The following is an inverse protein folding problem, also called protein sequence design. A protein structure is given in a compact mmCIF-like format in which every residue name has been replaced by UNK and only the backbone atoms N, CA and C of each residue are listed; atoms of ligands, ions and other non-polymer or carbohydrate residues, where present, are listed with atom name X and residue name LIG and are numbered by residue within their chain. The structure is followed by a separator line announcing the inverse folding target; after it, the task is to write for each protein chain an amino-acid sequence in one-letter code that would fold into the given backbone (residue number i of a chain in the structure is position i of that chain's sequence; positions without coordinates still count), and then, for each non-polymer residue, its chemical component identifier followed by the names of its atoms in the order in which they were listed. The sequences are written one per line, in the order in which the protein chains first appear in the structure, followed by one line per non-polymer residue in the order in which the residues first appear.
data_IF_640487701165
#
_entry.id   IF_640487701165
#
_cell.length_a   1.000
_cell.length_b   1.000
_cell.length_c   1.000
_cell.angle_alpha   90.00
_cell.angle_beta   90.00
_cell.angle_gamma   90.00
#
_symmetry.space_group_name_H-M   'P 1'
#
loop_
_entity.id
_entity.type
_entity.pdbx_description
1 polymer ?
#
# COMPACT_ATOMS: atom_id res chain seq x y z
N UNK A 1 21.24 6.38 11.50
CA UNK A 1 20.01 7.75 11.26
C UNK A 1 19.41 7.63 13.08
N UNK A 2 18.88 6.43 13.21
CA UNK A 2 17.61 6.74 14.44
C UNK A 2 17.90 6.05 15.48
N UNK A 3 19.49 5.87 15.94
CA UNK A 3 20.20 5.37 17.11
C UNK A 3 20.36 6.65 18.22
N UNK A 4 19.83 7.89 17.42
CA UNK A 4 20.16 9.19 18.57
C UNK A 4 18.28 10.01 18.63
N UNK A 5 17.22 8.95 18.69
CA UNK A 5 16.33 9.77 18.80
C UNK A 5 15.76 9.49 20.29
N UNK A 6 16.03 10.82 21.07
CA UNK A 6 15.74 11.02 22.63
C UNK A 6 14.57 10.18 22.71
N UNK A 7 13.83 10.08 22.19
CA UNK A 7 12.25 10.24 22.37
C UNK A 7 11.79 9.25 21.31
N UNK A 8 11.81 7.98 21.32
CA UNK A 8 11.30 7.23 20.14
C UNK A 8 9.17 7.13 20.22
N UNK A 9 9.06 7.54 21.20
CA UNK A 9 7.45 7.73 20.94
C UNK A 9 6.88 8.79 21.03
N UNK A 10 7.81 9.68 20.87
CA UNK A 10 7.50 10.86 19.82
C UNK A 10 7.81 11.34 18.56
N UNK A 11 8.93 10.31 18.53
CA UNK A 11 8.84 10.56 16.55
C UNK A 11 7.42 9.39 15.99
N UNK A 12 7.46 8.58 17.16
CA UNK A 12 6.13 7.88 16.57
C UNK A 12 4.55 8.18 16.38
N UNK A 13 4.48 9.51 17.61
CA UNK A 13 3.40 10.26 17.17
C UNK A 13 3.29 11.19 15.76
N UNK A 14 4.71 11.66 15.71
CA UNK A 14 4.95 12.68 14.18
C UNK A 14 4.24 11.48 12.76
N UNK A 15 4.76 10.35 13.03
CA UNK A 15 4.56 9.47 12.03
C UNK A 15 3.56 9.11 11.85
N UNK A 16 2.32 9.17 13.09
CA UNK A 16 0.62 8.87 12.75
C UNK A 16 0.37 10.48 12.57
N UNK A 17 0.81 10.94 12.56
CA UNK A 17 0.19 12.83 12.11
C UNK A 17 0.46 12.77 10.34
N UNK A 18 2.09 12.30 10.72
CA UNK A 18 2.21 12.27 8.54
C UNK A 18 1.91 11.23 8.05
N UNK A 19 0.86 10.07 8.18
CA UNK A 19 -0.15 9.46 8.13
C UNK A 19 -1.48 9.68 7.66
N UNK A 20 -1.43 10.33 8.56
CA UNK A 20 -3.01 11.07 8.32
C UNK A 20 -3.20 12.77 7.22
N UNK A 21 -2.05 12.55 7.37
CA UNK A 21 -1.72 13.96 6.28
C UNK A 21 -1.57 13.21 4.75
N UNK A 22 -0.61 12.33 4.75
CA UNK A 22 -0.55 11.80 3.23
C UNK A 22 -1.79 10.81 3.13
N UNK A 23 -2.64 10.41 3.83
CA UNK A 23 -3.89 10.05 3.36
C UNK A 23 -4.83 11.16 2.99
N UNK A 24 -4.87 11.82 3.66
CA UNK A 24 -5.53 13.36 3.48
C UNK A 24 -4.88 13.50 1.83
N UNK A 25 -4.06 13.46 1.69
CA UNK A 25 -3.06 14.40 0.71
C UNK A 25 -3.89 13.34 -1.08
N UNK A 26 -3.70 12.07 -0.32
CA UNK A 26 -3.93 10.88 -1.40
C UNK A 26 -5.73 11.15 -1.66
N UNK A 27 -6.39 10.91 -0.55
CA UNK A 27 -7.90 11.27 -0.89
C UNK A 27 -7.93 12.36 -1.60
N UNK A 28 -7.64 14.27 -1.10
CA UNK A 28 -8.01 15.26 -2.13
C UNK A 28 -7.37 15.00 -3.41
N UNK A 29 -6.14 14.56 -3.34
CA UNK A 29 -5.88 14.17 -4.71
C UNK A 29 -6.97 12.90 -5.62
N UNK A 30 -7.29 11.84 -5.36
CA UNK A 30 -8.30 11.21 -5.32
C UNK A 30 -9.82 11.76 -5.97
N UNK A 31 -10.42 13.05 -5.15
CA UNK A 31 -11.46 14.02 -4.89
C UNK A 31 -11.42 14.66 -6.35
N UNK A 32 -10.07 15.39 -6.69
CA UNK A 32 -9.75 16.30 -7.94
C UNK A 32 -9.36 15.56 -9.04
N UNK A 33 -9.07 13.85 -9.35
CA UNK A 33 -9.06 13.12 -10.38
C UNK A 33 -10.72 13.06 -11.24
N UNK A 34 -11.31 12.71 -9.56
CA UNK A 34 -12.76 12.11 -10.03
C UNK A 34 -13.69 14.05 -10.28
N UNK A 35 -13.59 15.06 -9.76
CA UNK A 35 -14.01 15.83 -10.27
C UNK A 35 -13.81 16.32 -11.51
N UNK A 36 -12.21 16.51 -12.09
CA UNK A 36 -11.79 16.43 -13.27
C UNK A 36 -12.45 15.35 -14.13
N UNK A 37 -12.79 13.98 -13.63
CA UNK A 37 -13.28 12.98 -14.57
C UNK A 37 -15.11 13.73 -14.97
N UNK A 38 -15.39 14.26 -14.42
CA UNK A 38 -16.95 14.61 -13.95
C UNK A 38 -17.34 15.57 -15.48
N UNK A 39 -16.50 16.54 -14.69
CA UNK A 39 -15.96 17.73 -15.70
C UNK A 39 -15.70 17.87 -16.82
N UNK A 40 -14.89 16.89 -17.36
CA UNK A 40 -15.09 16.52 -19.02
C UNK A 40 -15.77 15.68 -19.42
N UNK A 41 -16.39 14.73 -18.75
CA UNK A 41 -17.75 13.85 -19.03
C UNK A 41 -18.79 14.62 -19.34
N UNK A 42 -19.21 15.78 -18.31
CA UNK A 42 -20.32 17.00 -18.76
C UNK A 42 -20.50 17.74 -20.08
N UNK A 43 -19.00 17.84 -20.12
CA UNK A 43 -18.80 18.48 -21.45
C UNK A 43 -18.97 17.99 -22.71
N UNK A 44 -19.01 16.58 -22.85
CA UNK A 44 -18.82 15.67 -24.03
C UNK A 44 -20.02 14.70 -24.11
N UNK A 45 -21.04 15.24 -23.46
CA UNK A 45 -22.76 14.55 -23.47
C UNK A 45 -22.99 14.46 -24.74
N UNK A 46 -22.34 15.17 -26.13
CA UNK A 46 -22.91 15.14 -27.19
C UNK A 46 -22.20 15.20 -28.26
N UNK A 47 -20.70 14.96 -28.05
CA UNK A 47 -19.75 14.69 -28.63
C UNK A 47 -18.95 13.80 -28.93
N UNK A 48 -18.04 13.10 -29.96
CA UNK A 48 -17.00 12.13 -30.13
C UNK A 48 -16.17 12.40 -28.27
N UNK A 49 -16.06 11.70 -27.49
CA UNK A 49 -15.48 11.74 -26.14
C UNK A 49 -14.19 12.26 -26.34
N UNK A 50 -13.02 11.75 -27.36
CA UNK A 50 -11.60 12.10 -27.18
C UNK A 50 -11.32 13.49 -27.69
N UNK A 51 -11.69 14.23 -28.42
CA UNK A 51 -11.23 15.61 -28.64
C UNK A 51 -11.94 16.31 -27.45
N UNK A 52 -12.85 16.15 -26.93
CA UNK A 52 -13.73 17.01 -25.77
C UNK A 52 -13.04 16.52 -24.89
N UNK A 53 -12.65 15.33 -24.19
CA UNK A 53 -12.08 15.07 -23.17
C UNK A 53 -10.64 16.45 -23.05
N UNK A 54 -10.11 15.91 -24.13
CA UNK A 54 -8.48 16.92 -23.53
C UNK A 54 -8.81 18.57 -23.89
N UNK A 55 -10.03 18.70 -24.24
CA UNK A 55 -10.20 20.18 -24.14
C UNK A 55 -10.69 20.50 -22.89
N UNK A 56 -11.46 19.88 -22.25
CA UNK A 56 -12.09 19.76 -20.47
C UNK A 56 -10.93 20.08 -20.07
N UNK A 57 -9.97 18.71 -19.36
CA UNK A 57 -8.59 18.70 -19.18
C UNK A 57 -7.80 19.81 -19.33
N UNK A 58 -7.02 20.41 -20.52
CA UNK A 58 -6.62 21.91 -21.25
C UNK A 58 -7.72 23.25 -20.64
N UNK A 59 -8.50 22.78 -20.57
CA UNK A 59 -9.25 24.02 -19.90
C UNK A 59 -9.27 24.12 -18.43
N UNK A 60 -9.36 23.06 -17.52
CA UNK A 60 -9.05 22.87 -16.84
C UNK A 60 -7.57 23.34 -15.57
N UNK A 61 -6.79 22.66 -16.76
CA UNK A 61 -5.35 23.29 -16.46
C UNK A 61 -5.05 24.52 -16.89
N UNK A 62 -5.58 25.17 -17.90
CA UNK A 62 -5.25 26.87 -18.00
C UNK A 62 -6.08 27.54 -16.96
N UNK A 63 -7.01 27.32 -16.37
CA UNK A 63 -7.54 27.82 -14.90
C UNK A 63 -6.97 27.94 -13.77
N UNK A 64 -6.24 26.57 -13.57
CA UNK A 64 -5.42 25.95 -12.55
C UNK A 64 -3.81 26.61 -12.46
N UNK A 65 -3.47 27.13 -13.94
CA UNK A 65 -2.12 27.90 -13.67
C UNK A 65 -2.63 28.89 -14.33
N UNK A 66 -2.58 30.28 -13.45
CA UNK A 66 -3.12 31.53 -13.85
C UNK A 66 -1.21 31.70 -13.70
N UNK A 67 -0.88 32.45 -14.79
CA UNK A 67 0.42 33.30 -14.97
C UNK A 67 0.83 34.13 -13.52
N UNK A 68 1.62 33.12 -12.81
CA UNK A 68 1.88 33.80 -11.46
C UNK A 68 2.44 34.95 -11.44
N UNK A 69 1.65 36.10 -11.20
CA UNK A 69 2.04 37.34 -11.25
C UNK A 69 3.37 37.50 -10.45
N UNK A 70 4.52 38.46 -11.20
CA UNK A 70 5.71 38.75 -10.49
C UNK A 70 6.15 39.16 -9.07
N UNK A 71 5.31 39.54 -8.31
CA UNK A 71 4.77 40.63 -7.40
C UNK A 71 3.89 40.15 -6.03
N UNK A 72 4.09 39.23 -5.59
CA UNK A 72 3.61 38.99 -4.08
C UNK A 72 4.23 37.80 -2.81
N UNK A 73 4.57 38.48 -2.08
CA UNK A 73 5.46 38.06 -1.14
C UNK A 73 4.33 37.70 0.15
N UNK A 74 3.84 36.69 -0.01
CA UNK A 74 2.83 35.99 1.02
C UNK A 74 2.96 34.31 1.47
N UNK A 75 2.88 33.86 2.02
CA UNK A 75 2.81 32.34 3.09
C UNK A 75 1.89 31.79 3.25
N UNK A 76 1.10 31.84 2.44
CA UNK A 76 -0.35 31.30 1.95
C UNK A 76 -0.20 30.25 1.05
N UNK A 77 -0.08 29.00 1.28
CA UNK A 77 0.20 27.85 0.13
C UNK A 77 -1.01 27.45 -0.56
N UNK A 78 -0.99 27.69 -2.02
CA UNK A 78 -1.38 27.06 -2.79
C UNK A 78 -1.23 25.70 -3.21
N UNK A 79 -1.83 24.67 -2.11
CA UNK A 79 -1.99 23.59 -2.47
C UNK A 79 -2.92 23.00 -3.40
N UNK A 80 -3.72 23.79 -3.99
CA UNK A 80 -5.41 23.14 -5.37
C UNK A 80 -4.28 23.30 -6.03
N UNK A 81 -3.71 24.06 -6.36
CA UNK A 81 -3.63 24.12 -8.17
C UNK A 81 -1.76 23.47 -8.44
N UNK A 82 -1.15 22.89 -7.01
CA UNK A 82 -0.15 22.06 -7.44
C UNK A 82 -0.50 20.69 -7.55
N UNK A 83 -1.80 20.62 -7.01
CA UNK A 83 -2.42 18.76 -6.83
C UNK A 83 -2.59 18.96 -8.62
N UNK A 84 -3.45 19.14 -9.24
CA UNK A 84 -3.90 18.56 -10.59
C UNK A 84 -2.69 18.61 -11.04
N UNK A 85 -1.26 19.11 -10.99
CA UNK A 85 -0.53 18.68 -12.32
C UNK A 85 0.05 17.04 -11.74
N UNK A 86 -0.38 16.57 -10.42
CA UNK A 86 0.08 15.66 -9.97
C UNK A 86 -0.89 14.20 -10.35
N UNK A 87 -2.16 14.56 -11.01
CA UNK A 87 -3.13 13.98 -11.58
C UNK A 87 -3.56 13.88 -13.37
N UNK A 88 -2.93 15.06 -13.68
CA UNK A 88 -2.99 15.34 -15.17
C UNK A 88 -1.71 14.96 -15.77
N UNK A 89 -1.75 13.66 -16.63
CA UNK A 89 -0.52 13.58 -17.85
C UNK A 89 -0.51 14.04 -18.19
N UNK A 90 0.53 14.35 -19.48
CA UNK A 90 1.19 15.00 -20.34
C UNK A 90 0.27 14.99 -21.84
N UNK A 91 -0.45 13.92 -21.56
CA UNK A 91 -1.35 13.52 -22.86
C UNK A 91 -3.35 13.24 -22.84
N UNK A 92 -2.97 14.07 -21.35
CA UNK A 92 -4.59 14.33 -20.71
C UNK A 92 -5.48 13.28 -20.51
N UNK A 93 -4.48 12.04 -19.51
CA UNK A 93 -5.12 11.00 -19.31
C UNK A 93 -5.21 11.40 -17.61
N UNK A 94 -6.10 10.96 -16.67
CA UNK A 94 -6.30 11.33 -15.40
C UNK A 94 -5.59 9.89 -14.78
N UNK A 95 -4.89 10.23 -14.04
CA UNK A 95 -3.88 8.67 -12.99
C UNK A 95 -3.98 9.25 -11.68
N UNK A 96 -4.61 8.24 -10.95
CA UNK A 96 -4.51 7.79 -9.61
C UNK A 96 -3.21 7.24 -8.81
N UNK A 97 -2.24 7.31 -9.24
CA UNK A 97 -0.76 6.69 -9.18
C UNK A 97 -0.74 7.83 -8.15
N UNK A 98 0.30 8.73 -7.97
CA UNK A 98 -0.01 9.53 -6.65
C UNK A 98 -1.15 9.43 -5.28
N UNK A 99 -2.08 9.36 -5.71
CA UNK A 99 -2.98 8.90 -4.56
C UNK A 99 -2.54 7.50 -4.26
N UNK A 100 -2.46 6.61 -5.06
CA UNK A 100 -2.11 5.43 -4.29
C UNK A 100 -0.80 5.01 -4.03
N UNK A 101 0.18 6.03 -4.07
CA UNK A 101 1.50 5.79 -3.71
C UNK A 101 1.51 6.63 -1.98
N UNK A 102 0.89 7.76 -2.34
CA UNK A 102 0.57 8.29 -1.16
C UNK A 102 -0.28 7.45 0.10
N UNK A 103 -1.51 6.93 0.03
CA UNK A 103 -2.13 5.87 0.67
C UNK A 103 -1.42 4.28 1.20
N UNK A 104 -0.54 4.09 0.33
CA UNK A 104 0.18 3.08 0.56
C UNK A 104 1.59 3.47 1.09
N UNK A 105 2.12 4.24 1.28
CA UNK A 105 2.94 5.02 2.40
C UNK A 105 2.14 5.36 3.65
N UNK A 106 1.23 5.87 3.71
CA UNK A 106 0.70 6.51 4.73
C UNK A 106 0.66 4.69 5.90
N UNK A 107 -0.30 3.98 5.18
CA UNK A 107 -0.65 2.60 5.59
C UNK A 107 0.93 2.06 6.27
N UNK A 108 2.21 2.38 5.69
CA UNK A 108 3.26 1.78 6.06
C UNK A 108 4.22 2.71 7.12
N UNK A 109 3.90 4.14 6.92
CA UNK A 109 3.80 5.13 7.85
C UNK A 109 3.41 4.96 9.32
N UNK A 110 2.13 4.43 8.75
CA UNK A 110 1.24 4.05 10.39
C UNK A 110 1.96 3.05 11.31
N UNK A 111 2.37 1.19 10.69
CA UNK A 111 2.59 0.85 11.25
C UNK A 111 4.01 1.01 11.55
N UNK A 112 4.89 1.84 11.24
CA UNK A 112 6.33 2.40 12.17
C UNK A 112 5.91 3.35 12.88
N UNK A 113 4.84 4.27 13.05
CA UNK A 113 4.52 4.74 13.92
C UNK A 113 4.13 4.31 15.18
N UNK A 114 3.10 3.14 15.10
CA UNK A 114 2.51 2.32 16.11
C UNK A 114 3.84 1.91 16.69
N UNK A 115 4.66 0.78 15.77
CA UNK A 115 5.92 -0.13 16.35
C UNK A 115 6.59 1.24 17.55
N UNK A 116 6.70 2.28 16.78
CA UNK A 116 7.47 3.39 17.84
C UNK A 116 6.79 3.66 19.13
N UNK A 117 5.71 3.49 19.19
CA UNK A 117 4.85 4.01 19.96
C UNK A 117 4.87 2.87 21.35
N UNK A 118 4.41 1.33 20.72
CA UNK A 118 4.28 0.27 21.49
C UNK A 118 5.21 -0.21 22.02
N UNK A 119 6.49 -0.20 21.12
CA UNK A 119 7.47 -1.00 21.49
C UNK A 119 9.17 -0.54 21.32
N UNK A 120 8.92 1.09 21.10
CA UNK A 120 10.57 1.78 21.20
C UNK A 120 10.93 1.55 20.23
N UNK A 121 10.54 0.98 18.69
CA UNK A 121 11.03 -0.03 17.59
C UNK A 121 10.30 0.19 16.62
N UNK A 122 10.85 0.73 15.20
CA UNK A 122 10.15 1.16 13.80
C UNK A 122 9.86 -0.57 13.71
N UNK A 123 10.63 -1.34 13.99
CA UNK A 123 10.23 -2.62 12.96
C UNK A 123 9.00 -3.17 14.60
N UNK A 124 8.52 -2.80 15.47
CA UNK A 124 8.07 -3.42 16.68
C UNK A 124 6.51 -3.62 16.06
N UNK A 125 5.64 -3.29 14.89
CA UNK A 125 4.64 -4.27 14.03
C UNK A 125 5.04 -5.62 14.10
N UNK A 126 6.63 -5.72 13.49
CA UNK A 126 6.85 -6.89 12.43
C UNK A 126 7.99 -7.64 13.09
N UNK A 127 8.30 -7.83 14.73
CA UNK A 127 8.69 -8.39 15.60
C UNK A 127 7.66 -9.49 16.04
N UNK A 128 8.41 -10.43 16.81
CA UNK A 128 7.57 -11.66 16.93
C UNK A 128 7.34 -11.34 18.37
N UNK A 129 6.28 -11.57 19.44
CA UNK A 129 6.34 -11.20 20.64
C UNK A 129 6.52 -12.46 21.57
N UNK A 130 7.52 -13.28 21.34
CA UNK A 130 7.70 -14.25 21.78
C UNK A 130 9.19 -14.50 21.84
N UNK A 131 10.15 -14.20 20.45
CA UNK A 131 11.66 -13.83 20.50
C UNK A 131 11.87 -12.83 20.59
N UNK A 132 11.09 -11.56 20.55
CA UNK A 132 12.04 -10.13 20.01
C UNK A 132 12.50 -9.98 18.92
N UNK A 133 12.48 -10.81 18.10
CA UNK A 133 12.97 -11.06 16.51
C UNK A 133 12.20 -10.12 15.68
N UNK A 134 12.70 -9.45 14.35
CA UNK A 134 12.12 -9.07 13.36
C UNK A 134 11.57 -10.62 12.71
N UNK A 135 9.98 -10.45 12.45
CA UNK A 135 9.17 -11.83 11.87
C UNK A 135 9.05 -11.44 10.48
N UNK A 136 9.87 -12.35 9.84
CA UNK A 136 9.99 -12.15 8.45
C UNK A 136 8.08 -12.58 8.07
N UNK A 137 7.31 -13.04 8.16
CA UNK A 137 5.67 -13.55 8.54
C UNK A 137 5.15 -12.31 8.46
N UNK A 138 5.47 -11.55 9.79
CA UNK A 138 4.50 -10.20 10.17
C UNK A 138 5.22 -8.78 8.89
N UNK A 139 6.47 -9.04 8.90
CA UNK A 139 6.97 -8.33 7.82
C UNK A 139 5.97 -8.41 6.37
N UNK A 140 6.13 -9.68 5.80
CA UNK A 140 5.34 -9.74 4.64
C UNK A 140 3.50 -9.39 4.90
N UNK A 141 2.92 -9.69 6.13
CA UNK A 141 1.68 -9.31 6.66
C UNK A 141 1.40 -7.86 6.21
N UNK A 142 2.26 -6.89 6.79
CA UNK A 142 2.28 -5.96 7.10
C UNK A 142 2.54 -5.21 5.48
N UNK A 143 3.10 -5.80 4.99
CA UNK A 143 3.06 -5.34 3.42
C UNK A 143 2.11 -5.28 2.81
N UNK A 144 1.56 -6.29 2.59
CA UNK A 144 0.68 -7.12 1.81
C UNK A 144 -0.52 -6.34 1.97
N UNK A 145 -1.00 -6.45 3.49
CA UNK A 145 -2.05 -5.02 3.84
C UNK A 145 -1.76 -4.14 3.40
N UNK A 146 -0.89 -3.19 3.73
CA UNK A 146 -0.40 -2.12 3.16
C UNK A 146 -0.54 -2.05 1.21
N UNK A 147 -0.36 -2.75 0.11
CA UNK A 147 -0.74 -2.39 -0.30
C UNK A 147 -1.87 -2.51 -1.46
N UNK A 148 -2.45 -3.82 -0.56
CA UNK A 148 -3.68 -4.18 -1.00
C UNK A 148 -4.86 -2.82 -0.29
N UNK A 149 -4.87 -2.67 0.64
CA UNK A 149 -5.89 -1.94 1.45
C UNK A 149 -5.31 -0.12 0.77
N UNK A 150 -4.32 -0.26 0.25
CA UNK A 150 -4.06 0.80 -0.21
C UNK A 150 -4.81 1.01 -1.99
N UNK A 151 -4.81 -0.12 -2.47
CA UNK A 151 -5.26 0.18 -4.01
C UNK A 151 -6.53 0.07 -3.51
N UNK A 152 -7.51 -1.06 -2.54
CA UNK A 152 -8.64 -0.83 -2.76
C UNK A 152 -9.41 0.55 -2.10
N UNK A 153 -8.56 1.45 -0.99
CA UNK A 153 -9.08 2.52 -0.56
C UNK A 153 -8.60 3.69 -1.79
N UNK A 154 -8.29 4.05 -2.80
CA UNK A 154 -7.87 4.69 -3.49
C UNK A 154 -8.98 4.21 -4.83
N UNK A 155 -9.26 3.43 -4.83
CA UNK A 155 -10.23 2.60 -5.84
C UNK A 155 -11.83 2.96 -6.04
N UNK A 156 -11.71 2.33 -4.38
CA UNK A 156 -13.46 3.28 -3.38
C UNK A 156 -13.24 4.63 -3.44
N UNK A 157 -12.72 5.35 -3.19
CA UNK A 157 -12.78 6.77 -3.08
C UNK A 157 -12.68 7.23 -4.30
N UNK A 158 -12.52 6.79 -5.73
CA UNK A 158 -12.35 7.31 -6.53
C UNK A 158 -13.91 6.98 -7.23
N UNK A 159 -14.45 5.61 -6.95
CA UNK A 159 -16.06 5.39 -7.09
C UNK A 159 -16.45 6.17 -6.43
N UNK A 160 -17.07 6.73 -5.12
CA UNK A 160 -17.68 7.28 -4.67
C UNK A 160 -17.74 8.59 -4.62
N UNK A 161 -16.60 9.61 -4.81
CA UNK A 161 -16.03 10.82 -5.55
C UNK A 161 -17.03 11.04 -7.06
N UNK A 162 -16.99 9.94 -7.93
CA UNK A 162 -17.25 9.93 -9.25
C UNK A 162 -18.48 9.31 -9.55
N UNK A 163 -19.00 8.20 -8.89
CA UNK A 163 -20.41 7.38 -8.71
C UNK A 163 -21.14 8.21 -8.03
N UNK A 164 -20.96 8.71 -6.86
CA UNK A 164 -22.18 9.23 -6.12
C UNK A 164 -23.49 10.60 -7.28
N UNK A 165 -22.18 10.94 -7.41
CA UNK A 165 -22.64 12.30 -8.79
C UNK A 165 -23.52 11.83 -9.88
N UNK A 166 -22.99 10.15 -10.31
CA UNK A 166 -23.94 9.81 -11.60
C UNK A 166 -25.13 8.61 -10.62
N UNK A 167 -24.75 8.40 -9.85
CA UNK A 167 -26.07 7.00 -9.27
C UNK A 167 -27.22 7.77 -8.92
N UNK A 168 -27.12 9.53 -8.13
CA UNK A 168 -28.05 10.34 -7.91
C UNK A 168 -29.07 10.61 -9.26
N UNK A 169 -28.17 10.71 -10.56
CA UNK A 169 -28.84 11.28 -12.15
C UNK A 169 -29.32 9.31 -12.25
N UNK A 170 -28.58 8.73 -11.94
CA UNK A 170 -29.14 7.34 -12.48
C UNK A 170 -30.14 6.43 -12.03
N UNK A 171 -31.22 6.68 -11.16
CA UNK A 171 -31.96 6.22 -9.89
C UNK A 171 -31.67 4.88 -10.04
N UNK A 172 -30.61 4.13 -9.90
CA UNK A 172 -30.11 2.79 -9.39
C UNK A 172 -29.16 2.87 -8.69
N UNK A 173 -29.26 1.68 -7.73
CA UNK A 173 -27.99 1.38 -6.95
C UNK A 173 -26.92 1.37 -7.51
N UNK A 174 -25.64 1.84 -7.61
CA UNK A 174 -24.36 1.04 -8.25
C UNK A 174 -23.86 0.62 -6.68
N UNK A 175 -22.66 -0.55 -7.07
CA UNK A 175 -22.26 -1.16 -6.08
C UNK A 175 -20.73 0.21 -6.37
N UNK A 176 -20.29 0.36 -5.39
CA UNK A 176 -19.12 1.70 -4.74
C UNK A 176 -18.03 0.98 -5.09
N UNK A 177 -18.05 -0.29 -4.24
CA UNK A 177 -17.07 -1.20 -3.34
C UNK A 177 -16.71 -1.92 -4.52
N UNK A 178 -14.80 -1.83 -5.27
CA UNK A 178 -14.62 -2.69 -5.80
C UNK A 178 -14.64 -4.36 -5.23
N UNK A 179 -15.14 -5.16 -5.64
CA UNK A 179 -14.86 -6.61 -5.28
C UNK A 179 -13.69 -7.37 -5.50
N UNK A 180 -13.59 -7.73 -4.09
CA UNK A 180 -12.03 -8.53 -4.14
C UNK A 180 -12.33 -9.82 -4.74
N UNK A 181 -11.23 -10.12 -5.78
CA UNK A 181 -11.02 -11.86 -5.96
C UNK A 181 -10.77 -12.87 -5.33
N UNK A 182 -11.69 -14.08 -5.49
CA UNK A 182 -10.81 -15.02 -4.05
C UNK A 182 -9.71 -15.49 -4.35
N UNK A 183 -8.63 -15.44 -4.94
CA UNK A 183 -7.45 -16.10 -4.98
C UNK A 183 -6.80 -14.35 -3.87
N UNK A 184 -7.15 -13.00 -4.50
CA UNK A 184 -6.79 -12.26 -3.47
C UNK A 184 -7.18 -12.01 -1.93
N UNK A 185 -8.58 -12.67 -1.56
CA UNK A 185 -8.92 -12.61 -0.35
C UNK A 185 -8.11 -14.46 -0.01
N UNK A 186 -7.98 -15.50 -0.82
CA UNK A 186 -6.97 -16.56 -0.14
C UNK A 186 -5.56 -15.97 0.37
N UNK A 187 -5.13 -15.26 -0.45
CA UNK A 187 -3.74 -14.53 -0.08
C UNK A 187 -3.99 -13.97 0.94
N UNK A 188 -5.04 -12.83 0.97
CA UNK A 188 -5.27 -12.30 2.29
C UNK A 188 -5.22 -13.01 3.60
N UNK A 189 -6.02 -13.83 3.29
CA UNK A 189 -6.61 -15.06 4.13
C UNK A 189 -4.58 -15.90 5.05
N UNK A 190 -4.02 -16.52 3.88
CA UNK A 190 -2.40 -16.85 3.79
C UNK A 190 -1.79 -16.30 4.83
N UNK A 191 -2.09 -14.69 4.41
CA UNK A 191 -0.82 -13.77 4.89
C UNK A 191 -1.43 -13.39 6.20
N UNK A 192 -2.54 -13.13 6.27
CA UNK A 192 -2.75 -13.27 7.95
C UNK A 192 -2.49 -14.25 9.06
N UNK A 193 -2.86 -15.49 8.41
CA UNK A 193 -2.89 -16.58 9.19
C UNK A 193 -1.16 -17.05 9.95
N UNK A 194 0.04 -16.74 8.73
CA UNK A 194 1.44 -17.23 9.03
C UNK A 194 1.71 -16.68 10.02
N UNK A 195 1.77 -15.13 10.21
CA UNK A 195 2.06 -14.48 11.96
C UNK A 195 1.54 -15.33 12.67
N UNK A 196 0.05 -15.87 12.71
CA UNK A 196 -0.43 -16.65 13.95
C UNK A 196 0.36 -18.23 14.39
N UNK A 197 0.10 -18.44 13.23
CA UNK A 197 0.81 -19.97 12.97
C UNK A 197 2.11 -20.13 12.88
N UNK A 198 3.09 -18.77 13.15
CA UNK A 198 4.48 -18.77 13.02
C UNK A 198 5.09 -18.76 14.83
N UNK A 199 3.99 -17.90 15.58
CA UNK A 199 3.95 -18.00 17.13
C UNK A 199 3.18 -19.30 17.76
N UNK A 200 2.38 -19.63 17.16
CA UNK A 200 2.17 -21.18 17.71
C UNK A 200 2.91 -21.86 17.59
N UNK A 201 3.69 -22.10 16.40
CA UNK A 201 4.94 -23.02 16.51
C UNK A 201 6.24 -22.88 16.85
N UNK A 202 6.16 -21.54 17.15
CA UNK A 202 7.43 -20.47 17.96
C UNK A 202 7.35 -21.17 19.67
N UNK A 203 6.11 -20.81 20.14
CA UNK A 203 6.08 -21.36 21.43
C UNK A 203 6.45 -23.00 21.88
N UNK A 204 6.30 -23.77 20.96
CA UNK A 204 7.09 -25.15 21.13
C UNK A 204 8.42 -25.34 21.06
N UNK A 205 8.93 -24.25 20.46
CA UNK A 205 10.28 -24.19 20.60
C UNK A 205 11.03 -23.70 22.10
N UNK A 206 11.70 -23.39 22.77
CA UNK A 206 12.33 -22.83 23.98
C UNK A 206 13.44 -21.69 23.09
N UNK A 207 12.96 -20.19 23.11
CA UNK A 207 13.52 -19.71 21.87
C UNK A 207 14.67 -19.15 22.72
N UNK A 208 16.12 -18.89 21.72
CA UNK A 208 16.94 -18.38 22.33
C UNK A 208 16.30 -16.76 22.15
N UNK A 209 16.33 -15.92 23.46
CA UNK A 209 16.10 -14.65 23.14
C UNK A 209 16.75 -13.94 22.09
N UNK A 210 16.52 -12.98 21.39
CA UNK A 210 17.45 -12.05 20.37
C UNK A 210 17.52 -11.09 21.35
N UNK A 211 18.69 -10.97 21.55
CA UNK A 211 19.63 -10.11 22.39
C UNK A 211 18.57 -8.56 22.88
N UNK A 212 18.37 -8.86 23.89
CA UNK A 212 17.69 -7.68 24.20
C UNK A 212 17.95 -6.40 23.51
N UNK A 213 17.98 -6.08 22.55
CA UNK A 213 18.84 -4.43 22.57
C UNK A 213 17.96 -3.47 23.47
N UNK A 214 18.98 -2.97 24.51
CA UNK A 214 18.74 -2.18 25.22
C UNK A 214 19.18 -0.48 24.42
N UNK A 215 17.88 -0.16 23.47
CA UNK A 215 17.87 1.05 22.86
C UNK A 215 17.57 0.86 21.26
N UNK A 216 17.57 1.63 20.57
CA UNK A 216 16.84 1.52 19.26
C UNK A 216 17.64 1.33 18.16
N UNK A 217 17.58 -0.09 17.98
CA UNK A 217 18.23 -0.72 17.03
C UNK A 217 18.32 0.36 15.67
N UNK A 218 19.74 0.43 14.96
CA UNK A 218 19.60 0.69 13.75
C UNK A 218 18.68 0.01 12.69
N UNK A 219 18.28 0.70 12.14
CA UNK A 219 17.00 0.06 10.94
C UNK A 219 17.82 -0.82 10.06
N UNK A 220 19.11 -0.67 9.86
CA UNK A 220 19.63 -1.78 9.02
C UNK A 220 19.93 -3.15 9.73
N UNK A 221 20.00 -2.89 10.99
CA UNK A 221 20.29 -4.28 11.71
C UNK A 221 19.01 -4.85 11.76
N UNK A 222 17.36 -4.44 11.93
CA UNK A 222 16.59 -5.04 11.73
C UNK A 222 15.77 -5.78 10.84
N UNK A 223 16.86 -4.56 9.83
CA UNK A 223 16.31 -5.32 8.58
C UNK A 223 17.29 -6.61 8.38
N UNK A 224 18.19 -6.57 8.61
CA UNK A 224 19.43 -7.61 8.81
C UNK A 224 18.97 -8.84 9.43
N UNK A 225 18.08 -8.87 11.06
CA UNK A 225 17.13 -9.61 11.13
C UNK A 225 16.22 -10.33 10.61
N UNK A 226 15.47 -9.69 9.40
CA UNK A 226 15.07 -10.63 8.29
C UNK A 226 15.43 -11.58 7.15
N UNK A 227 16.95 -11.56 7.63
CA UNK A 227 17.76 -12.71 6.72
C UNK A 227 18.48 -13.65 7.42
N UNK A 228 18.41 -13.34 8.86
CA UNK A 228 19.20 -13.85 9.89
C UNK A 228 18.10 -15.60 10.66
N UNK A 229 18.97 -16.47 10.93
CA UNK A 229 17.88 -17.25 11.39
C UNK A 229 17.47 -16.95 12.96
N UNK A 230 16.43 -16.94 13.56
CA UNK A 230 15.47 -16.71 15.17
C UNK A 230 15.83 -17.51 15.58
N UNK A 231 17.15 -18.59 15.27
CA UNK A 231 17.60 -19.58 16.28
C UNK A 231 18.76 -19.54 16.39
N UNK A 232 19.77 -18.57 15.65
CA UNK A 232 21.34 -18.27 15.82
C UNK A 232 21.92 -17.51 17.03
N UNK A 233 20.89 -17.32 17.65
CA UNK A 233 21.47 -16.48 19.30
C UNK A 233 22.02 -15.55 18.67
N UNK A 234 23.31 -15.14 19.53
CA UNK A 234 23.79 -13.97 19.11
C UNK A 234 25.10 -13.64 18.24
N UNK A 235 25.36 -14.97 17.62
CA UNK A 235 26.10 -14.88 16.32
C UNK A 235 24.84 -15.21 14.99
N UNK A 236 24.09 -14.13 14.52
CA UNK A 236 23.17 -14.40 13.87
C UNK A 236 23.74 -14.91 12.11
N UNK A 237 23.28 -16.41 12.11
CA UNK A 237 23.79 -16.84 10.67
C UNK A 237 22.60 -16.09 9.40
N UNK A 238 23.28 -16.15 8.52
CA UNK A 238 22.56 -15.30 7.41
C UNK A 238 21.84 -17.32 6.66
N UNK A 239 20.45 -16.80 6.61
CA UNK A 239 19.91 -18.45 5.78
C UNK A 239 19.64 -18.14 4.37
N UNK A 240 20.17 -18.97 3.39
CA UNK A 240 19.66 -18.49 2.10
C UNK A 240 18.09 -19.35 1.75
N UNK A 241 17.38 -19.75 2.61
CA UNK A 241 15.48 -19.80 2.49
C UNK A 241 14.86 -18.91 2.66
N UNK A 242 15.82 -17.76 4.12
CA UNK A 242 15.05 -16.81 4.29
C UNK A 242 15.56 -15.07 3.41
N UNK A 243 16.67 -15.19 2.53
CA UNK A 243 17.13 -14.28 1.58
C UNK A 243 15.99 -14.53 0.58
N UNK A 244 15.88 -16.00 0.05
CA UNK A 244 14.93 -16.38 -1.06
C UNK A 244 13.62 -15.77 -0.80
N UNK A 245 13.02 -15.96 0.52
CA UNK A 245 11.37 -15.64 1.06
C UNK A 245 11.38 -14.04 0.91
N UNK A 246 12.50 -13.20 1.68
CA UNK A 246 12.34 -11.77 1.40
C UNK A 246 12.07 -11.16 0.01
N UNK A 247 13.32 -11.68 -1.17
CA UNK A 247 13.86 -11.34 -2.70
C UNK A 247 12.16 -11.67 -3.47
N UNK A 248 12.05 -12.89 -2.93
CA UNK A 248 10.56 -13.04 -3.65
C UNK A 248 9.13 -12.38 -2.70
N UNK A 249 8.95 -12.00 -1.79
CA UNK A 249 7.99 -10.78 -1.28
C UNK A 249 8.19 -9.40 -2.22
N UNK A 250 9.85 -8.76 -2.50
CA UNK A 250 9.67 -7.46 -2.37
C UNK A 250 9.24 -8.08 -4.08
N UNK A 251 9.78 -9.29 -4.74
CA UNK A 251 9.56 -9.28 -6.41
C UNK A 251 7.76 -8.97 -6.62
N UNK A 252 6.74 -9.93 -5.96
CA UNK A 252 5.94 -9.90 -6.14
C UNK A 252 4.69 -8.64 -5.55
N UNK A 253 5.53 -8.53 -4.70
CA UNK A 253 4.95 -6.92 -4.21
C UNK A 253 5.17 -5.82 -5.06
N UNK A 254 5.86 -5.41 -5.52
CA UNK A 254 6.57 -4.43 -6.55
C UNK A 254 5.84 -5.08 -7.61
N UNK A 255 5.89 -6.45 -8.02
CA UNK A 255 4.75 -6.67 -9.57
C UNK A 255 2.75 -6.62 -9.36
N UNK A 256 2.94 -6.33 -7.91
CA UNK A 256 1.39 -6.31 -7.73
C UNK A 256 1.32 -4.85 -7.68
N UNK A 257 2.06 -4.20 -7.31
CA UNK A 257 1.80 -2.75 -6.57
C UNK A 257 2.00 -1.94 -8.70
N UNK A 258 2.99 -2.35 -9.28
CA UNK A 258 2.93 -2.24 -10.39
C UNK A 258 1.89 -2.55 -11.51
N UNK A 259 1.09 -3.90 -11.18
CA UNK A 259 -0.59 -3.56 -11.49
C UNK A 259 -1.43 -2.54 -11.50
N UNK A 260 -1.60 -2.65 -9.58
CA UNK A 260 -2.34 -1.63 -9.34
C UNK A 260 -2.10 0.18 -9.96
N UNK A 261 -0.90 0.51 -9.78
CA UNK A 261 -0.40 1.30 -10.95
C UNK A 261 -0.67 1.35 -12.13
N UNK A 262 -0.57 0.33 -13.03
CA UNK A 262 -1.33 0.32 -14.06
C UNK A 262 -2.46 0.40 -14.04
N UNK A 263 -4.03 -0.31 -13.39
CA UNK A 263 -4.80 -0.01 -13.08
C UNK A 263 -5.37 1.75 -13.14
N UNK A 264 -4.73 2.17 -12.04
CA UNK A 264 -5.35 3.44 -11.77
C UNK A 264 -4.69 4.70 -12.86
N UNK A 265 -3.90 4.44 -13.80
CA UNK A 265 -2.86 5.28 -14.43
C UNK A 265 -3.71 6.08 -15.67
N UNK A 266 -4.07 5.42 -16.68
CA UNK A 266 -4.48 5.38 -17.58
C UNK A 266 -6.16 5.14 -17.83
N UNK A 267 -6.81 6.48 -17.12
CA UNK A 267 -8.29 6.72 -17.34
C UNK A 267 -8.59 7.55 -18.18
N UNK A 268 -8.70 6.86 -19.76
CA UNK A 268 -9.22 7.56 -20.60
C UNK A 268 -10.78 7.91 -20.51
N UNK A 269 -11.09 8.69 -21.90
CA UNK A 269 -12.16 9.13 -21.93
C UNK A 269 -13.80 7.84 -22.17
N UNK A 270 -13.38 6.70 -22.43
CA UNK A 270 -13.78 5.33 -23.08
C UNK A 270 -13.90 5.07 -22.38
N UNK A 271 -13.01 4.88 -21.00
CA UNK A 271 -13.81 4.11 -19.49
C UNK A 271 -14.58 5.24 -18.99
N UNK A 272 -14.90 6.25 -19.20
CA UNK A 272 -15.67 6.52 -18.53
C UNK A 272 -17.30 6.70 -19.34
N UNK A 273 -17.27 6.61 -20.36
CA UNK A 273 -18.34 6.28 -21.12
C UNK A 273 -19.30 4.59 -20.47
N UNK A 274 -17.82 3.84 -20.87
CA UNK A 274 -18.48 2.60 -19.94
C UNK A 274 -19.32 2.57 -18.57
N UNK A 275 -18.27 3.72 -17.77
CA UNK A 275 -19.08 3.12 -16.22
C UNK A 275 -20.12 4.52 -16.27
N UNK A 276 -20.59 5.36 -16.71
CA UNK A 276 -21.72 6.24 -16.71
C UNK A 276 -22.85 5.18 -16.56
N UNK A 277 -23.00 4.15 -17.34
CA UNK A 277 -24.59 3.67 -17.73
C UNK A 277 -24.41 1.82 -16.72
N UNK A 278 -23.27 1.52 -16.17
CA UNK A 278 -23.62 -0.04 -15.77
C UNK A 278 -22.85 -0.37 -14.84
N UNK A 279 -22.00 -0.27 -13.83
CA UNK A 279 -20.66 -0.61 -12.88
C UNK A 279 -20.17 0.80 -12.02
N UNK A 280 -19.52 0.37 -10.99
CA UNK A 280 -18.84 0.82 -10.37
C UNK A 280 -17.23 1.21 -12.00
N UNK A 281 -16.87 2.50 -11.81
CA UNK A 281 -15.45 2.84 -12.26
C UNK A 281 -14.25 1.62 -12.20
N UNK A 282 -14.08 1.82 -11.04
CA UNK A 282 -13.61 0.52 -10.58
C UNK A 282 -14.08 -0.87 -9.99
N UNK A 283 -14.82 -1.93 -10.55
CA UNK A 283 -15.28 -2.82 -10.32
C UNK A 283 -14.93 -3.66 -9.53
N UNK A 284 -13.40 -4.56 -9.72
CA UNK A 284 -12.70 -5.44 -8.72
C UNK A 284 -10.98 -4.55 -8.83
N UNK A 285 -10.55 -5.14 -7.85
CA UNK A 285 -9.00 -5.14 -8.26
C UNK A 285 -8.46 -6.11 -9.23
N UNK A 286 -7.19 -6.09 -9.63
CA UNK A 286 -6.83 -6.67 -10.37
C UNK A 286 -6.53 -8.00 -9.75
N UNK A 287 -6.97 -9.25 -10.57
CA UNK A 287 -6.13 -10.24 -10.13
C UNK A 287 -4.87 -10.80 -9.98
N UNK A 288 -4.05 -11.42 -8.90
CA UNK A 288 -2.94 -12.11 -8.70
C UNK A 288 -2.64 -13.02 -9.86
N UNK A 289 -3.83 -14.02 -10.04
CA UNK A 289 -3.31 -15.29 -10.84
C UNK A 289 -3.10 -16.42 -10.25
N UNK A 290 -3.72 -17.84 -10.59
CA UNK A 290 -3.43 -18.87 -9.58
C UNK A 290 -1.74 -18.99 -9.43
N UNK A 291 -0.55 -18.33 -10.55
CA UNK A 291 0.88 -19.00 -10.57
C UNK A 291 1.45 -18.38 -9.22
N UNK A 292 0.41 -16.22 -8.63
CA UNK A 292 1.21 -15.83 -7.82
C UNK A 292 1.31 -16.33 -6.66
N UNK A 293 -0.01 -16.96 -6.57
CA UNK A 293 -0.62 -17.88 -5.32
C UNK A 293 -0.15 -18.81 -5.13
N UNK A 294 0.38 -19.59 -6.02
CA UNK A 294 1.50 -20.62 -5.85
C UNK A 294 2.69 -20.24 -5.29
N UNK A 295 3.41 -19.36 -5.85
CA UNK A 295 4.55 -18.89 -5.86
C UNK A 295 4.83 -18.16 -4.10
N UNK A 296 3.80 -17.62 -3.73
CA UNK A 296 3.54 -16.93 -2.26
C UNK A 296 3.28 -17.91 -1.33
N UNK A 297 1.97 -18.94 -1.25
CA UNK A 297 1.95 -20.45 -0.91
C UNK A 297 3.45 -21.30 -0.29
N UNK A 298 4.23 -21.31 -1.32
CA UNK A 298 5.19 -21.98 -1.38
C UNK A 298 6.40 -21.17 -0.44
N UNK A 299 6.26 -19.92 -0.99
CA UNK A 299 7.08 -19.36 -0.12
C UNK A 299 6.97 -19.26 1.49
N UNK A 300 5.33 -19.33 1.80
CA UNK A 300 5.02 -19.27 3.36
C UNK A 300 5.52 -20.68 4.04
N UNK A 301 4.96 -21.65 3.18
CA UNK A 301 5.27 -23.11 3.55
C UNK A 301 6.66 -23.52 3.68
N UNK A 302 7.42 -22.88 2.68
CA UNK A 302 8.86 -23.31 2.92
C UNK A 302 9.40 -22.73 4.49
N UNK A 303 8.70 -21.00 4.54
CA UNK A 303 9.47 -20.72 5.50
C UNK A 303 8.66 -21.21 7.45
N UNK A 304 7.18 -21.68 6.99
CA UNK A 304 7.07 -22.42 8.73
C UNK A 304 7.65 -23.79 8.44
N UNK A 305 8.07 -24.73 7.62
CA UNK A 305 8.77 -25.75 7.67
C UNK A 305 9.92 -25.47 8.03
N UNK A 306 10.48 -24.31 7.66
CA UNK A 306 12.34 -24.22 8.26
C UNK A 306 11.88 -24.33 9.76
N UNK A 307 11.16 -23.51 10.15
CA UNK A 307 10.92 -22.80 11.78
C UNK A 307 10.27 -23.85 12.32
N UNK A 308 9.64 -25.28 11.78
CA UNK A 308 9.16 -26.96 12.70
C UNK A 308 10.12 -27.40 13.33
N UNK A 309 10.62 -27.65 14.65
CA UNK A 309 11.74 -28.49 14.54
C UNK A 309 11.06 -30.02 14.18
N UNK A 310 10.47 -30.21 13.12
CA UNK A 310 10.07 -32.07 12.48
C UNK A 310 10.96 -32.17 11.98
N UNK A 311 11.86 -31.29 11.35
CA UNK A 311 12.91 -31.30 10.17
C UNK A 311 13.72 -32.46 10.90
N UNK A 312 14.13 -31.29 12.08
CA UNK A 312 15.56 -32.02 12.96
C UNK A 312 15.00 -33.20 13.63
N UNK A 313 13.72 -33.67 14.28
CA UNK A 313 13.44 -35.02 14.57
C UNK A 313 13.37 -35.55 13.18
N UNK A 314 13.14 -35.73 12.30
CA UNK A 314 12.97 -36.35 10.84
C UNK A 314 14.37 -37.08 10.63
N UNK A 315 15.76 -36.11 10.38
CA UNK A 315 17.06 -35.99 10.44
C UNK A 315 17.83 -36.55 11.36
N UNK A 316 17.31 -36.63 12.62
CA UNK A 316 18.22 -37.25 13.99
C UNK A 316 17.80 -38.54 13.88
N UNK A 317 16.04 -39.44 13.61
CA UNK A 317 15.96 -40.80 13.90
C UNK A 317 16.17 -41.83 12.26
#
# INVERSE_FOLDING_TARGET
MFEQLKNPKFFGSILIVATFILFTAGAVLTNAAAELALNATGMCSDKPANPCFATAIATTRAKTNPAVPNSIPSLAMPVATSALGLVVTQDSHISLRIPLLCVVAALLLLGVGVGLILHDDAFGMVLDLNSGCASLSRAQAFLWTAIVMGGYTVMTLFNLFFGVNYAAAAAKPIDLYPGLDTDLLVLLGIVAASPVAATFISKSTPGINCPKVVGIQGFFTRFAQLFSDDAAGSTPSLTISRMQCVLMTIVLATCYLAFLSQRVCIIDATAFSVAINKQAFFPSLPDIGGSFLILMGASHAIFQVSKSSLIDKLFKS
#
